data_IF_084083832438
#
_entry.id   IF_084083832438
#
_cell.length_a   1.000
_cell.length_b   1.000
_cell.length_c   1.000
_cell.angle_alpha   90.00
_cell.angle_beta   90.00
_cell.angle_gamma   90.00
#
_symmetry.space_group_name_H-M   'P 1'
#
loop_
_entity.id
_entity.type
_entity.pdbx_description
1 polymer ?
#
# COMPACT_ATOMS: atom_id res chain seq x y z
N UNK A 1 -20.48 -3.40 13.53
CA UNK A 1 -21.15 -4.52 13.30
C UNK A 1 -19.61 -4.43 12.20
N UNK A 2 -19.10 -5.63 12.33
CA UNK A 2 -18.47 -5.82 11.40
C UNK A 2 -18.94 -7.09 10.31
N UNK A 3 -19.50 -6.27 9.32
CA UNK A 3 -19.94 -7.11 7.66
C UNK A 3 -18.51 -7.96 7.24
N UNK A 4 -18.49 -9.07 7.45
CA UNK A 4 -17.47 -9.96 6.84
C UNK A 4 -18.12 -10.64 5.86
N UNK A 5 -17.82 -9.59 4.68
CA UNK A 5 -18.07 -10.15 3.59
C UNK A 5 -17.15 -10.88 2.84
N UNK A 6 -17.33 -12.01 2.32
CA UNK A 6 -16.23 -12.67 2.05
C UNK A 6 -16.02 -12.68 -0.09
N UNK A 7 -16.64 -11.71 -0.47
CA UNK A 7 -16.42 -11.73 -1.54
C UNK A 7 -16.96 -9.61 -2.28
N UNK A 8 -17.01 -8.87 -1.30
CA UNK A 8 -17.28 -7.36 -1.51
C UNK A 8 -16.21 -6.77 -1.77
N UNK A 9 -15.64 -6.45 -3.12
CA UNK A 9 -14.40 -5.28 -3.57
C UNK A 9 -14.44 -4.51 -3.21
N UNK A 10 -13.87 -4.21 -1.44
CA UNK A 10 -13.99 -3.18 -1.24
C UNK A 10 -13.26 -1.87 -1.52
N UNK A 11 -12.34 -2.17 -2.69
CA UNK A 11 -11.71 -1.39 -3.31
C UNK A 11 -11.98 -1.03 -4.39
N UNK A 12 -12.43 0.41 -4.13
CA UNK A 12 -12.33 1.29 -5.83
C UNK A 12 -10.55 1.62 -5.71
N UNK A 13 -10.66 0.36 -6.89
CA UNK A 13 -9.57 0.10 -7.47
C UNK A 13 -8.45 1.31 -7.16
N UNK A 14 -7.60 0.56 -6.42
CA UNK A 14 -6.29 0.41 -5.79
C UNK A 14 -5.55 -0.73 -6.60
N UNK A 15 -6.03 -0.25 -7.88
CA UNK A 15 -4.85 -0.81 -9.34
C UNK A 15 -3.44 -0.64 -8.76
N UNK A 16 -2.79 -1.08 -7.88
CA UNK A 16 -1.03 -1.15 -8.24
C UNK A 16 -0.96 -2.50 -8.70
N UNK A 17 -1.11 -2.58 -9.96
CA UNK A 17 0.29 -3.30 -10.50
C UNK A 17 1.19 -3.77 -10.42
N UNK A 18 2.23 -3.76 -9.25
CA UNK A 18 3.29 -4.36 -9.16
C UNK A 18 3.57 -5.01 -10.41
N UNK A 19 4.66 -4.34 -11.20
CA UNK A 19 5.30 -4.92 -12.48
C UNK A 19 6.66 -4.48 -11.87
N UNK A 20 7.37 -5.05 -11.67
CA UNK A 20 8.76 -5.28 -11.21
C UNK A 20 9.25 -3.95 -10.72
N UNK A 21 9.63 -3.87 -9.58
CA UNK A 21 9.76 -2.13 -8.92
C UNK A 21 10.85 -1.44 -9.64
N UNK A 22 10.60 -0.40 -10.04
CA UNK A 22 11.48 0.52 -10.61
C UNK A 22 11.27 1.62 -9.54
N UNK A 23 12.50 1.87 -8.77
CA UNK A 23 11.93 2.70 -7.60
C UNK A 23 11.65 4.62 -9.05
N UNK A 24 10.71 5.66 -8.67
CA UNK A 24 11.03 6.33 -9.26
C UNK A 24 11.81 7.33 -9.55
N UNK A 25 13.16 7.13 -7.99
CA UNK A 25 14.28 8.08 -8.02
C UNK A 25 15.54 7.44 -9.18
N UNK A 26 14.97 6.13 -10.17
CA UNK A 26 15.75 5.77 -10.90
C UNK A 26 15.13 5.83 -12.11
N UNK A 27 13.95 6.09 -12.66
CA UNK A 27 13.52 6.71 -13.31
C UNK A 27 13.85 8.22 -14.13
N UNK A 28 13.67 8.54 -13.13
CA UNK A 28 14.85 10.26 -12.68
C UNK A 28 15.92 10.40 -13.26
N UNK A 29 16.40 9.45 -12.73
CA UNK A 29 18.14 8.97 -13.04
C UNK A 29 18.25 8.70 -14.49
N UNK A 30 17.45 8.07 -15.45
CA UNK A 30 17.35 8.04 -16.50
C UNK A 30 16.63 8.78 -17.48
N UNK A 31 17.35 10.00 -17.43
CA UNK A 31 16.43 10.97 -18.26
C UNK A 31 16.90 10.80 -19.53
N UNK A 32 16.42 10.75 -20.59
CA UNK A 32 16.99 10.32 -21.93
C UNK A 32 18.43 9.47 -22.17
N UNK A 33 18.49 9.01 -23.06
CA UNK A 33 19.61 7.67 -23.52
C UNK A 33 20.82 8.57 -23.90
N UNK A 34 21.11 9.56 -23.86
CA UNK A 34 21.82 10.60 -24.07
C UNK A 34 22.67 10.82 -22.63
N UNK A 35 21.92 10.36 -21.77
CA UNK A 35 22.50 10.49 -19.93
C UNK A 35 23.00 9.69 -19.65
N UNK A 36 22.69 8.30 -19.87
CA UNK A 36 23.50 7.06 -20.04
C UNK A 36 25.11 7.04 -20.52
N UNK A 37 25.57 8.08 -21.61
CA UNK A 37 26.98 8.17 -21.76
C UNK A 37 27.61 9.25 -20.55
N UNK A 38 27.00 9.73 -19.77
CA UNK A 38 27.60 10.63 -19.00
C UNK A 38 27.59 10.55 -17.41
N UNK A 39 28.36 9.41 -17.24
CA UNK A 39 29.08 8.65 -16.38
C UNK A 39 28.74 9.59 -15.02
N UNK A 40 29.47 10.62 -14.74
CA UNK A 40 29.54 11.50 -13.66
C UNK A 40 28.41 12.11 -13.35
N UNK A 41 27.02 12.13 -13.54
CA UNK A 41 25.78 12.25 -13.19
C UNK A 41 25.49 11.11 -12.83
N UNK A 42 25.40 9.93 -13.17
CA UNK A 42 25.02 8.60 -12.77
C UNK A 42 26.33 8.72 -11.45
N UNK A 43 27.23 8.85 -10.92
CA UNK A 43 27.87 8.70 -10.10
C UNK A 43 27.36 9.29 -8.86
N UNK A 44 26.83 10.78 -8.99
CA UNK A 44 26.67 11.43 -7.86
C UNK A 44 25.25 11.58 -7.65
N UNK A 45 24.79 10.94 -8.20
CA UNK A 45 22.95 10.43 -7.42
C UNK A 45 23.51 8.88 -7.27
N UNK A 46 23.93 8.35 -7.74
CA UNK A 46 24.10 7.10 -6.99
C UNK A 46 25.17 6.86 -5.59
N UNK A 47 25.72 7.95 -5.13
CA UNK A 47 26.14 8.53 -3.80
C UNK A 47 24.79 8.89 -3.06
N UNK A 48 24.42 9.68 -3.59
CA UNK A 48 23.35 9.91 -2.56
C UNK A 48 22.40 9.18 -2.41
N UNK A 49 22.11 8.14 -2.97
CA UNK A 49 21.09 7.26 -2.52
C UNK A 49 21.93 6.23 -1.99
N UNK A 50 23.03 5.79 -2.51
CA UNK A 50 23.74 5.32 -1.37
C UNK A 50 23.55 6.11 0.52
N UNK A 51 24.02 7.53 0.56
CA UNK A 51 24.00 7.72 1.70
C UNK A 51 22.45 7.38 2.19
N UNK A 52 21.37 7.94 1.44
CA UNK A 52 19.95 7.69 1.81
C UNK A 52 19.74 6.29 2.27
N UNK A 53 20.21 5.20 1.76
CA UNK A 53 20.42 3.79 1.86
C UNK A 53 21.13 3.33 3.58
N UNK A 54 21.89 3.87 3.36
CA UNK A 54 22.82 4.07 4.74
C UNK A 54 22.04 4.26 5.64
N UNK A 55 21.15 5.50 5.68
CA UNK A 55 20.19 6.08 6.61
C UNK A 55 19.44 5.50 7.06
N UNK A 56 18.76 5.06 6.14
CA UNK A 56 16.96 4.12 6.08
C UNK A 56 16.92 2.56 6.14
N UNK A 57 18.47 1.94 6.09
CA UNK A 57 18.75 0.52 5.91
C UNK A 57 18.09 -0.30 7.44
N UNK A 58 17.63 -1.39 7.13
CA UNK A 58 16.68 -2.38 8.20
C UNK A 58 17.70 -3.31 9.19
N UNK A 59 19.20 -3.28 8.43
CA UNK A 59 20.05 -4.57 8.72
C UNK A 59 19.62 -5.00 9.04
N UNK A 60 19.37 -5.69 7.80
CA UNK A 60 19.03 -7.14 7.28
C UNK A 60 20.62 -8.29 7.10
N UNK A 61 20.92 -8.90 8.34
CA UNK A 61 21.90 -9.72 8.15
C UNK A 61 21.70 -11.11 7.72
N UNK A 62 23.16 -11.70 7.18
CA UNK A 62 22.74 -12.90 6.73
C UNK A 62 22.46 -13.73 7.58
N UNK A 63 22.41 -13.76 9.17
CA UNK A 63 21.74 -14.77 9.56
C UNK A 63 20.11 -14.50 9.80
N UNK A 64 19.56 -13.54 9.57
CA UNK A 64 18.51 -13.16 9.60
C UNK A 64 17.54 -13.85 7.71
N UNK A 65 18.59 -13.62 7.24
CA UNK A 65 18.23 -14.34 5.99
C UNK A 65 18.12 -16.27 5.87
N UNK A 66 19.32 -16.29 6.36
CA UNK A 66 19.56 -17.92 6.90
C UNK A 66 18.11 -18.58 7.36
N UNK A 67 17.58 -17.73 8.59
CA UNK A 67 16.29 -17.81 9.00
C UNK A 67 15.26 -17.56 8.08
N UNK A 68 15.22 -16.96 7.65
CA UNK A 68 14.32 -16.98 7.04
C UNK A 68 13.78 -18.06 5.40
N UNK A 69 15.31 -18.56 5.32
CA UNK A 69 15.41 -19.73 4.32
C UNK A 69 15.05 -21.06 4.92
N UNK A 70 14.13 -21.15 6.37
CA UNK A 70 14.28 -22.18 6.85
C UNK A 70 12.43 -22.43 6.65
N UNK A 71 11.83 -21.55 6.18
CA UNK A 71 10.60 -21.54 6.10
C UNK A 71 9.72 -21.51 4.62
N UNK A 72 11.12 -22.03 3.43
CA UNK A 72 10.95 -22.19 2.22
C UNK A 72 10.47 -20.93 1.39
N UNK A 73 8.95 -21.61 0.89
CA UNK A 73 8.30 -20.05 0.03
C UNK A 73 6.81 -20.34 0.09
N UNK A 74 6.28 -19.09 0.10
CA UNK A 74 4.82 -19.06 -0.13
C UNK A 74 4.06 -18.40 1.37
N UNK A 75 3.30 -18.79 1.99
CA UNK A 75 2.87 -17.87 3.15
C UNK A 75 3.71 -18.40 4.43
N UNK A 76 4.01 -18.97 4.46
CA UNK A 76 4.87 -19.11 6.27
C UNK A 76 6.04 -18.58 6.13
N UNK A 77 6.64 -18.35 4.80
CA UNK A 77 7.56 -17.42 4.06
C UNK A 77 7.50 -15.76 4.47
N UNK A 78 6.32 -15.52 4.07
CA UNK A 78 5.36 -14.14 3.79
C UNK A 78 5.42 -14.22 5.21
N UNK A 79 4.56 -14.87 6.24
CA UNK A 79 4.44 -14.41 7.49
C UNK A 79 5.96 -14.09 8.56
N UNK A 80 6.56 -15.07 8.12
CA UNK A 80 8.31 -15.51 9.06
C UNK A 80 8.54 -13.21 8.47
N UNK A 81 9.03 -13.09 7.23
CA UNK A 81 9.27 -12.40 6.62
C UNK A 81 8.57 -10.91 7.17
N UNK A 82 7.02 -10.64 7.28
CA UNK A 82 6.24 -9.56 7.82
C UNK A 82 6.84 -9.61 9.53
N UNK A 83 7.22 -10.72 9.83
CA UNK A 83 7.43 -10.44 11.20
C UNK A 83 8.93 -9.52 11.70
N UNK A 84 9.44 -10.34 10.94
CA UNK A 84 10.85 -9.80 10.59
C UNK A 84 10.88 -8.42 9.83
N UNK A 85 10.62 -8.06 9.40
CA UNK A 85 10.12 -6.73 8.78
C UNK A 85 10.02 -5.76 9.94
N UNK A 86 8.79 -5.76 10.63
CA UNK A 86 8.08 -5.23 11.56
C UNK A 86 8.91 -5.07 13.08
N UNK A 87 9.44 -6.37 13.26
CA UNK A 87 10.59 -6.18 13.96
C UNK A 87 11.68 -5.57 14.18
N UNK A 88 12.56 -5.40 12.41
CA UNK A 88 13.45 -4.45 12.16
C UNK A 88 13.12 -2.80 11.87
N UNK A 89 11.61 -2.81 11.66
CA UNK A 89 10.97 -1.48 11.87
C UNK A 89 10.81 -0.97 13.33
N UNK A 90 10.90 -1.88 14.52
CA UNK A 90 10.46 -1.38 15.52
C UNK A 90 8.95 -1.25 16.02
N UNK A 91 8.15 -2.18 15.15
CA UNK A 91 6.86 -2.10 15.66
C UNK A 91 6.49 -2.96 16.53
N UNK A 92 5.68 -2.21 17.55
CA UNK A 92 5.05 -3.59 18.55
C UNK A 92 3.32 -4.15 17.93
N UNK A 93 3.71 -5.20 18.53
CA UNK A 93 2.24 -5.97 18.45
C UNK A 93 1.11 -5.16 18.03
N UNK A 94 0.78 -4.09 19.12
CA UNK A 94 -0.42 -3.38 19.24
C UNK A 94 -0.48 -2.25 18.17
N UNK A 95 0.35 -2.28 17.47
CA UNK A 95 0.24 -0.49 16.47
C UNK A 95 0.60 -1.30 14.67
N UNK A 96 1.05 -2.03 15.06
CA UNK A 96 1.11 -2.85 13.79
C UNK A 96 0.13 -2.83 12.50
N UNK A 97 0.41 -2.76 11.12
CA UNK A 97 -1.49 -3.20 10.91
C UNK A 97 -1.41 -5.17 10.78
N UNK A 98 -2.28 -5.56 10.53
CA UNK A 98 -2.73 -6.84 10.39
C UNK A 98 -2.42 -7.59 9.37
N UNK A 99 -1.81 -8.31 9.61
CA UNK A 99 -1.40 -9.03 7.57
C UNK A 99 -2.88 -10.36 7.50
N UNK A 100 -3.19 -10.23 6.40
CA UNK A 100 -4.26 -11.18 6.05
C UNK A 100 -4.06 -11.69 4.42
N UNK A 101 -4.00 -13.05 4.41
CA UNK A 101 -3.73 -13.65 2.94
C UNK A 101 -5.17 -14.16 2.23
N UNK A 102 -5.56 -13.15 1.54
CA UNK A 102 -7.26 -13.11 0.97
C UNK A 102 -6.81 -12.76 -0.55
N UNK A 103 -7.66 -13.68 -1.51
CA UNK A 103 -7.55 -13.76 -2.80
C UNK A 103 -8.55 -11.95 -3.07
N UNK A 104 -7.55 -11.43 -3.58
CA UNK A 104 -8.25 -10.02 -4.34
C UNK A 104 -8.46 -9.97 -5.69
N UNK A 105 -9.92 -9.63 -6.07
CA UNK A 105 -9.95 -9.34 -7.68
C UNK A 105 -9.63 -7.86 -8.17
N UNK A 106 -8.32 -7.26 -7.51
CA UNK A 106 -7.45 -7.07 -8.20
C UNK A 106 -5.85 -6.76 -8.45
N UNK A 107 -5.40 -6.26 -9.67
CA UNK A 107 -4.38 -6.81 -10.35
C UNK A 107 -3.16 -6.02 -9.45
N UNK A 108 -2.65 -6.26 -8.02
CA UNK A 108 -2.10 -6.03 -6.85
C UNK A 108 -1.71 -7.43 -5.91
N UNK A 109 -0.07 -7.60 -5.58
CA UNK A 109 -0.21 -8.94 -5.41
C UNK A 109 -0.44 -8.24 -3.87
N UNK A 110 -0.01 -7.52 -3.04
CA UNK A 110 -0.22 -6.48 -1.90
C UNK A 110 -0.41 -5.20 -2.25
N UNK A 111 -1.18 -4.67 -0.67
CA UNK A 111 -1.87 -3.52 -0.92
C UNK A 111 -1.89 -3.39 0.91
N UNK A 112 -1.33 -2.06 1.34
CA UNK A 112 -2.05 -1.70 2.38
C UNK A 112 -3.11 -0.67 2.73
N UNK A 113 -4.08 -1.41 3.45
CA UNK A 113 -5.12 -0.16 3.51
C UNK A 113 -5.17 0.68 4.77
N UNK A 114 -5.01 1.61 4.57
CA UNK A 114 -5.13 2.80 5.95
C UNK A 114 -5.88 2.94 6.91
N UNK A 115 -7.39 2.58 5.82
CA UNK A 115 -8.78 2.97 6.36
C UNK A 115 -8.80 1.69 7.53
N UNK A 116 -8.48 0.38 7.17
CA UNK A 116 -8.43 -0.66 8.14
C UNK A 116 -7.59 -1.20 9.02
N UNK A 117 -6.34 -0.35 8.61
CA UNK A 117 -4.97 -0.65 9.14
C UNK A 117 -4.33 -2.16 9.33
N UNK A 118 -4.59 -2.53 7.79
CA UNK A 118 -4.01 -4.06 7.24
C UNK A 118 -3.69 -4.39 5.74
N UNK A 119 -2.71 -5.25 5.80
CA UNK A 119 -2.20 -5.44 4.94
C UNK A 119 -2.70 -6.71 4.53
N UNK A 120 -2.98 -6.49 2.89
CA UNK A 120 -3.71 -7.56 2.33
C UNK A 120 -2.76 -8.31 1.27
N UNK A 121 -2.71 -9.51 1.32
CA UNK A 121 -1.73 -10.31 0.23
C UNK A 121 -2.77 -11.11 -0.49
N UNK A 122 -2.72 -11.16 -1.58
CA UNK A 122 -2.90 -12.26 -2.63
C UNK A 122 -2.24 -13.38 -3.04
N UNK A 123 -2.45 -14.99 -2.86
CA UNK A 123 -1.62 -15.70 -2.61
C UNK A 123 -1.32 -16.04 -4.07
N UNK A 124 -2.34 -15.99 -4.65
CA UNK A 124 -2.56 -16.53 -6.35
C UNK A 124 -1.64 -15.03 -6.85
N UNK A 125 -1.65 -14.28 -6.86
CA UNK A 125 -0.82 -13.23 -7.42
C UNK A 125 1.00 -12.93 -7.23
N UNK A 126 0.74 -13.35 -5.58
CA UNK A 126 2.13 -14.10 -4.85
C UNK A 126 2.95 -14.93 -5.47
N UNK A 127 2.20 -15.76 -5.63
CA UNK A 127 2.63 -17.11 -6.50
C UNK A 127 4.02 -17.07 -7.34
N UNK A 128 4.11 -16.39 -8.25
CA UNK A 128 4.35 -16.10 -9.19
C UNK A 128 6.20 -15.16 -8.89
N UNK A 129 5.88 -14.91 -7.61
CA UNK A 129 7.24 -14.52 -6.46
C UNK A 129 8.11 -15.38 -6.11
N UNK A 130 8.93 -14.79 -6.58
CA UNK A 130 10.32 -15.47 -5.50
C UNK A 130 10.74 -14.34 -3.85
N UNK A 131 11.36 -15.16 -3.20
CA UNK A 131 11.19 -14.33 -1.98
C UNK A 131 11.84 -13.56 -1.85
N UNK A 132 12.54 -13.24 -2.53
CA UNK A 132 13.49 -11.15 -2.35
C UNK A 132 11.98 -10.53 -2.81
N UNK A 133 11.18 -10.76 -3.79
CA UNK A 133 10.05 -10.03 -4.25
C UNK A 133 9.34 -10.18 -3.36
N UNK A 134 8.94 -11.18 -2.99
CA UNK A 134 7.80 -10.96 -1.35
C UNK A 134 8.12 -10.14 0.08
N UNK A 135 9.79 -10.48 -0.08
CA UNK A 135 10.25 -9.81 1.47
C UNK A 135 10.25 -7.96 0.69
N UNK A 136 10.25 -7.77 -0.76
CA UNK A 136 10.51 -6.29 -0.74
C UNK A 136 9.33 -5.82 -0.80
N UNK A 137 8.09 -6.47 -1.54
CA UNK A 137 6.92 -5.65 -1.54
C UNK A 137 6.12 -6.05 -0.25
N UNK A 138 6.14 -6.50 0.78
CA UNK A 138 5.89 -6.19 2.15
C UNK A 138 6.86 -4.83 2.94
N UNK A 139 8.25 -4.97 2.22
CA UNK A 139 8.87 -3.57 3.09
C UNK A 139 8.10 -2.52 2.36
N UNK A 140 7.59 -2.40 0.92
CA UNK A 140 6.75 -1.26 0.34
C UNK A 140 5.76 -0.70 0.89
N UNK A 141 4.43 -1.96 1.66
CA UNK A 141 3.05 -1.98 1.66
C UNK A 141 3.40 -1.27 3.24
N UNK A 142 4.85 -1.70 4.03
CA UNK A 142 5.04 -1.45 5.53
C UNK A 142 5.18 0.01 5.43
N UNK A 143 5.79 0.76 4.22
CA UNK A 143 6.24 1.93 4.10
C UNK A 143 5.11 2.60 4.27
N UNK A 144 3.88 2.05 3.29
CA UNK A 144 2.79 3.02 3.42
C UNK A 144 1.86 3.31 4.54
N UNK A 145 2.20 2.02 5.69
CA UNK A 145 1.98 2.16 7.17
C UNK A 145 2.70 3.36 7.85
N UNK A 146 4.19 3.43 7.76
CA UNK A 146 4.76 4.22 8.25
C UNK A 146 4.23 5.58 8.33
N UNK A 147 4.11 6.26 6.57
CA UNK A 147 3.67 7.39 5.94
C UNK A 147 2.37 7.66 6.58
N UNK A 148 1.48 6.89 6.78
CA UNK A 148 -0.14 6.65 7.41
C UNK A 148 0.14 7.37 8.99
N UNK A 149 1.12 6.44 9.84
CA UNK A 149 1.31 6.50 11.05
C UNK A 149 2.46 8.38 11.15
N UNK A 150 2.65 8.53 10.34
CA UNK A 150 3.17 10.12 10.51
C UNK A 150 1.90 10.70 10.51
N UNK A 151 1.30 11.06 9.58
CA UNK A 151 -0.26 11.46 8.99
C UNK A 151 -1.00 11.85 10.43
N UNK A 152 -0.96 10.42 11.21
CA UNK A 152 -2.18 10.27 12.05
C UNK A 152 -1.27 11.13 13.60
N UNK A 153 0.22 10.89 13.48
CA UNK A 153 0.60 11.80 14.43
C UNK A 153 0.57 12.73 14.34
N UNK A 154 0.51 14.01 13.26
CA UNK A 154 1.05 14.70 13.07
C UNK A 154 -0.23 16.06 13.87
N UNK A 155 -0.34 16.93 14.83
CA UNK A 155 -1.04 17.62 15.59
C UNK A 155 -2.46 18.30 14.70
N UNK A 156 -1.78 19.21 13.56
CA UNK A 156 -2.44 20.12 12.60
C UNK A 156 -3.33 19.51 11.46
N UNK A 157 -2.57 17.77 11.07
CA UNK A 157 -3.04 17.04 10.02
C UNK A 157 -3.79 16.03 10.11
N UNK A 158 -3.60 15.48 11.66
CA UNK A 158 -4.38 14.31 12.49
C UNK A 158 -5.74 14.21 12.23
N UNK A 159 -6.27 15.37 12.10
CA UNK A 159 -7.99 15.62 13.05
C UNK A 159 -8.64 15.53 11.47
N UNK A 160 -7.95 16.13 10.25
CA UNK A 160 -8.35 16.30 9.10
C UNK A 160 -8.07 15.28 8.37
N UNK A 161 -7.22 14.52 8.24
CA UNK A 161 -6.71 13.06 7.90
C UNK A 161 -8.16 12.16 8.47
N UNK A 162 -8.15 12.09 9.52
CA UNK A 162 -9.49 11.28 10.55
C UNK A 162 -10.93 11.49 9.48
N UNK A 163 -10.94 12.85 9.67
CA UNK A 163 -12.35 13.52 8.96
C UNK A 163 -12.58 12.46 7.22
N UNK A 164 -10.69 12.71 6.54
CA UNK A 164 -11.27 12.01 5.49
C UNK A 164 -11.17 10.93 5.31
N UNK A 165 -10.72 10.15 6.49
CA UNK A 165 -10.48 8.46 6.63
C UNK A 165 -12.29 7.85 6.68
N UNK A 166 -12.29 9.32 7.69
CA UNK A 166 -14.11 8.62 8.22
C UNK A 166 -15.09 8.34 6.84
N UNK A 167 -14.55 9.65 6.06
CA UNK A 167 -15.86 10.21 4.91
C UNK A 167 -16.07 8.57 3.49
N UNK A 168 -14.37 8.84 3.30
CA UNK A 168 -13.84 7.79 2.58
C UNK A 168 -14.64 6.30 2.76
N UNK A 169 -13.92 5.74 4.27
CA UNK A 169 -14.66 4.75 4.25
C UNK A 169 -16.28 4.48 4.28
N UNK A 170 -17.20 5.63 4.90
CA UNK A 170 -18.32 5.80 5.23
C UNK A 170 -18.92 5.19 3.81
N UNK A 171 -18.02 6.03 2.44
CA UNK A 171 -18.99 5.92 1.30
C UNK A 171 -18.41 4.75 0.65
N UNK A 172 -17.65 4.18 1.03
CA UNK A 172 -17.42 2.50 0.97
C UNK A 172 -18.45 1.54 1.07
N UNK A 173 -18.87 2.16 2.64
CA UNK A 173 -19.74 0.92 2.92
C UNK A 173 -20.81 1.26 2.22
N UNK A 174 -20.86 2.61 1.68
CA UNK A 174 -22.57 3.20 1.41
C UNK A 174 -22.60 2.29 -0.35
N UNK A 175 -21.81 2.69 -0.54
CA UNK A 175 -21.48 1.91 -1.79
C UNK A 175 -21.57 0.17 -1.75
N UNK A 176 -20.89 -0.53 -0.64
CA UNK A 176 -20.62 -1.79 -0.93
C UNK A 176 -22.36 -1.92 -0.65
N UNK A 177 -23.07 -1.72 -0.07
CA UNK A 177 -24.46 -1.81 0.13
C UNK A 177 -25.45 -1.97 -0.92
N UNK A 178 -25.07 -0.80 -1.43
CA UNK A 178 -25.77 -0.37 -3.05
C UNK A 178 -25.40 -1.57 -3.97
N UNK A 179 -24.30 -2.14 -3.79
CA UNK A 179 -23.71 -2.87 -5.18
C UNK A 179 -24.05 -4.06 -4.76
N UNK A 180 -24.32 -4.65 -2.90
CA UNK A 180 -24.80 -5.76 -2.79
C UNK A 180 -26.32 -5.84 -3.25
N UNK A 181 -27.53 -5.11 -2.92
CA UNK A 181 -28.76 -4.62 -3.27
C UNK A 181 -29.00 -4.93 -5.02
N UNK A 182 -28.37 -3.78 -5.45
CA UNK A 182 -28.24 -3.93 -7.21
C UNK A 182 -27.84 -5.28 -7.75
N UNK A 183 -27.24 -6.08 -7.26
CA UNK A 183 -26.79 -7.54 -7.81
C UNK A 183 -27.69 -8.60 -7.23
N UNK A 184 -28.83 -8.10 -6.30
CA UNK A 184 -29.48 -9.27 -6.09
C UNK A 184 -28.73 -10.22 -4.99
N UNK A 185 -27.29 -10.19 -3.96
CA UNK A 185 -26.36 -10.67 -3.64
C UNK A 185 -26.97 -10.72 -2.31
N UNK A 186 -27.87 -9.84 -1.71
CA UNK A 186 -28.47 -9.93 -0.36
C UNK A 186 -29.79 -10.83 -0.18
N UNK A 187 -30.40 -11.24 -1.14
CA UNK A 187 -31.30 -12.39 -1.17
C UNK A 187 -30.21 -14.01 -1.04
N UNK A 188 -29.68 -13.76 -1.95
CA UNK A 188 -28.52 -15.16 -2.08
C UNK A 188 -27.87 -15.32 -0.80
N UNK A 189 -27.60 -14.18 -0.21
CA UNK A 189 -26.73 -14.34 1.43
C UNK A 189 -27.65 -14.31 2.47
N UNK A 190 -29.10 -13.94 2.40
CA UNK A 190 -30.16 -14.54 3.47
C UNK A 190 -30.69 -15.93 2.73
N UNK A 191 -30.56 -16.23 1.77
CA UNK A 191 -31.45 -17.83 1.25
C UNK A 191 -30.00 -18.82 2.55
N UNK A 192 -28.95 -18.36 2.30
CA UNK A 192 -27.29 -19.27 2.78
C UNK A 192 -27.03 -18.71 4.41
N UNK A 193 -28.09 -18.18 4.34
CA UNK A 193 -27.61 -18.14 6.11
C UNK A 193 -26.82 -17.42 6.60
N UNK A 194 -26.03 -16.89 5.62
CA UNK A 194 -24.86 -15.96 5.87
C UNK A 194 -24.79 -14.57 6.01
N UNK A 195 -26.24 -14.29 6.22
CA UNK A 195 -26.69 -12.86 7.43
C UNK A 195 -27.76 -13.14 8.27
N UNK A 196 -27.28 -12.45 9.71
CA UNK A 196 -28.15 -12.31 10.87
C UNK A 196 -29.45 -11.66 10.69
N UNK A 197 -30.57 -11.74 11.57
CA UNK A 197 -31.92 -10.96 11.77
C UNK A 197 -31.36 -9.52 11.27
N UNK A 198 -30.57 -8.94 12.18
CA UNK A 198 -30.33 -7.65 11.97
C UNK A 198 -29.51 -6.61 10.98
N UNK A 199 -28.46 -7.57 10.24
CA UNK A 199 -27.99 -7.62 8.90
C UNK A 199 -28.95 -7.29 7.71
N UNK A 200 -30.23 -8.56 7.93
CA UNK A 200 -31.21 -8.47 6.91
C UNK A 200 -32.13 -7.44 6.95
N UNK A 201 -32.68 -6.64 8.18
CA UNK A 201 -33.27 -5.74 8.60
C UNK A 201 -32.76 -4.48 8.02
N UNK A 202 -31.44 -4.42 8.24
CA UNK A 202 -30.11 -3.25 7.96
C UNK A 202 -31.18 -3.55 6.14
N UNK A 203 -30.61 -4.36 5.50
CA UNK A 203 -30.21 -4.26 4.26
C UNK A 203 -32.04 -3.83 3.30
N UNK A 204 -32.80 -4.61 4.08
CA UNK A 204 -34.36 -4.02 3.87
C UNK A 204 -34.58 -2.72 3.91
N UNK A 205 -34.01 -2.39 5.04
CA UNK A 205 -34.12 -1.04 5.24
C UNK A 205 -33.75 0.25 4.47
N UNK A 206 -32.17 -0.03 3.85
CA UNK A 206 -31.33 0.02 2.88
C UNK A 206 -32.21 0.32 1.53
N UNK A 207 -32.28 -0.83 1.07
CA UNK A 207 -33.63 -1.37 0.15
C UNK A 207 -34.46 -0.36 -0.59
N UNK A 208 -35.37 -0.08 0.89
CA UNK A 208 -36.63 0.52 0.54
C UNK A 208 -36.38 2.12 0.49
N UNK A 209 -35.70 2.69 1.19
CA UNK A 209 -34.96 3.77 0.92
C UNK A 209 -34.34 4.50 -0.70
N UNK A 210 -33.70 3.15 -1.21
CA UNK A 210 -33.41 3.51 -2.22
C UNK A 210 -34.08 3.80 -3.08
N UNK A 211 -35.23 2.38 -2.96
CA UNK A 211 -36.27 2.45 -3.82
C UNK A 211 -36.92 3.47 -3.74
N UNK A 212 -37.16 4.12 -2.57
CA UNK A 212 -38.15 5.56 -2.18
C UNK A 212 -37.42 6.81 -2.83
N UNK A 213 -35.98 6.73 -3.27
CA UNK A 213 -35.27 7.61 -3.64
C UNK A 213 -35.07 8.98 -2.43
N UNK A 214 -34.66 7.90 -1.40
CA UNK A 214 -34.63 8.54 0.31
C UNK A 214 -33.27 8.10 0.70
N UNK A 215 -32.54 9.64 -0.74
CA UNK A 215 -30.72 9.55 0.07
C UNK A 215 -30.25 10.15 1.67
N UNK A 216 -31.58 11.27 2.41
CA UNK A 216 -31.09 11.80 3.57
C UNK A 216 -31.13 10.49 4.39
N UNK A 217 -32.53 9.47 4.25
CA UNK A 217 -32.70 8.16 4.80
C UNK A 217 -31.74 7.09 5.30
N UNK A 218 -31.26 7.26 3.57
CA UNK A 218 -30.27 5.80 2.98
C UNK A 218 -29.06 6.61 3.79
N UNK A 219 -28.32 7.74 3.92
CA UNK A 219 -26.93 7.91 4.06
C UNK A 219 -27.04 8.27 6.08
N UNK A 220 -28.44 8.09 6.13
CA UNK A 220 -28.50 8.20 7.92
C UNK A 220 -28.15 7.15 8.46
N UNK A 221 -28.54 5.86 7.41
CA UNK A 221 -28.25 4.55 8.19
C UNK A 221 -27.01 4.40 8.57
N UNK A 222 -25.69 5.13 7.48
CA UNK A 222 -24.04 5.25 8.54
C UNK A 222 -23.59 5.59 9.39
N UNK A 223 -24.57 6.73 9.73
CA UNK A 223 -24.14 7.62 10.89
C UNK A 223 -23.53 6.40 12.34
N UNK A 224 -23.94 5.67 12.20
CA UNK A 224 -23.31 5.09 13.78
C UNK A 224 -21.97 4.42 13.27
N UNK A 225 -22.25 3.93 11.82
CA UNK A 225 -20.45 3.11 11.20
C UNK A 225 -19.48 3.88 11.37
N UNK A 226 -19.94 5.53 10.83
CA UNK A 226 -19.10 6.14 10.73
C UNK A 226 -18.71 6.72 12.17
N UNK A 227 -19.53 7.11 13.23
CA UNK A 227 -19.07 7.62 14.44
C UNK A 227 -18.04 6.27 15.18
N UNK A 228 -18.69 5.35 15.02
CA UNK A 228 -17.45 3.83 15.48
C UNK A 228 -15.86 3.95 14.63
N UNK A 229 -16.35 3.78 13.58
CA UNK A 229 -14.71 3.97 12.99
C UNK A 229 -13.90 5.01 13.48
N UNK A 230 -14.46 6.28 13.62
CA UNK A 230 -13.82 7.42 13.97
C UNK A 230 -13.59 7.22 15.55
N UNK A 231 -13.91 6.74 16.32
CA UNK A 231 -13.39 6.00 17.53
C UNK A 231 -12.16 5.16 17.71
N UNK A 232 -12.94 4.23 16.65
CA UNK A 232 -11.62 3.47 16.17
C UNK A 232 -10.17 4.31 15.82
N UNK A 233 -10.18 5.01 14.90
CA UNK A 233 -9.18 5.68 14.40
C UNK A 233 -8.41 6.73 15.52
N UNK A 234 -8.82 7.18 16.04
CA UNK A 234 -9.04 8.12 17.36
C UNK A 234 -7.92 7.01 18.11
N UNK A 235 -8.64 5.91 18.69
CA UNK A 235 -8.24 5.09 19.37
C UNK A 235 -6.71 4.61 19.21
N UNK A 236 -6.47 4.48 17.60
CA UNK A 236 -5.48 3.59 17.33
C UNK A 236 -4.35 4.61 17.21
N UNK A 237 -4.97 5.99 16.73
CA UNK A 237 -3.82 7.78 16.33
C UNK A 237 -3.09 7.79 18.31
N UNK A 238 -4.26 7.41 19.35
CA UNK A 238 -3.62 7.33 20.88
C UNK A 238 -3.17 6.64 21.25
N UNK A 239 -2.81 5.24 20.80
CA UNK A 239 -1.52 4.31 21.09
C UNK A 239 -0.65 4.42 20.09
N UNK A 240 -0.51 4.81 18.86
CA UNK A 240 0.37 5.37 18.13
C UNK A 240 1.05 6.43 18.55
N UNK A 241 0.73 7.36 19.28
CA UNK A 241 1.45 8.91 19.83
C UNK A 241 2.09 8.20 20.96
N UNK A 242 1.08 7.59 22.14
CA UNK A 242 1.91 6.55 22.89
C UNK A 242 3.45 5.74 22.78
N UNK A 243 3.31 5.32 21.92
CA UNK A 243 4.22 4.55 20.97
C UNK A 243 5.64 5.07 20.38
N UNK A 244 5.87 6.06 20.79
CA UNK A 244 6.70 7.40 20.12
C UNK A 244 8.11 6.73 19.45
N UNK A 245 8.50 5.58 20.47
CA UNK A 245 10.29 5.32 20.60
C UNK A 245 10.44 4.30 18.99
N UNK A 246 9.41 3.93 18.51
CA UNK A 246 9.33 2.93 17.46
C UNK A 246 9.55 3.37 16.14
N UNK A 247 8.97 5.03 15.93
CA UNK A 247 8.88 5.19 14.84
C UNK A 247 9.65 6.46 14.95
N UNK A 248 10.91 6.84 14.38
CA UNK A 248 11.49 8.03 14.66
C UNK A 248 11.31 9.52 13.65
N UNK A 249 10.20 10.09 14.44
CA UNK A 249 9.94 11.38 14.38
C UNK A 249 10.86 12.10 13.38
N UNK A 250 11.30 12.12 11.93
CA UNK A 250 11.95 12.64 11.21
C UNK A 250 11.01 14.35 11.32
N UNK A 251 11.65 15.04 12.63
CA UNK A 251 11.33 16.15 12.79
C UNK A 251 11.39 17.59 11.63
N UNK A 252 12.29 16.90 10.48
CA UNK A 252 12.14 17.51 9.32
C UNK A 252 11.10 17.68 7.83
N UNK A 253 10.18 16.63 8.60
CA UNK A 253 9.10 15.91 7.60
C UNK A 253 8.07 16.28 7.53
N UNK A 254 7.80 17.99 8.07
CA UNK A 254 6.22 18.41 7.86
C UNK A 254 5.77 18.56 6.53
N UNK A 255 6.95 19.09 5.59
CA UNK A 255 5.88 19.69 4.33
C UNK A 255 6.07 18.01 3.48
N UNK A 256 7.01 16.82 3.94
CA UNK A 256 6.49 15.62 3.24
C UNK A 256 5.49 15.15 3.78
N UNK A 257 5.24 15.32 5.40
CA UNK A 257 3.74 14.82 5.85
C UNK A 257 2.23 15.55 4.95
N UNK A 258 3.01 16.87 4.97
CA UNK A 258 1.89 17.31 3.83
C UNK A 258 1.35 16.90 2.65
N UNK A 259 2.37 16.69 1.90
CA UNK A 259 2.58 16.27 0.80
C UNK A 259 1.71 14.92 0.58
N UNK A 260 2.02 13.89 1.58
CA UNK A 260 1.80 12.70 2.06
C UNK A 260 0.27 12.65 1.76
N UNK A 261 -0.12 13.34 2.64
CA UNK A 261 -1.87 13.56 3.32
C UNK A 261 -2.49 14.42 2.05
N UNK A 262 -2.38 15.12 1.11
CA UNK A 262 -2.71 15.78 0.10
C UNK A 262 -2.69 14.50 -1.17
N UNK A 263 -1.54 13.96 -1.03
CA UNK A 263 -1.81 12.70 -2.28
C UNK A 263 -3.01 11.57 -1.56
N UNK A 264 -2.62 11.34 -0.67
CA UNK A 264 -3.44 10.46 -0.05
C UNK A 264 -5.02 11.05 -0.22
N UNK A 265 -5.43 12.14 -0.03
CA UNK A 265 -6.38 13.11 -0.18
C UNK A 265 -7.13 12.75 -1.53
N UNK A 266 -6.25 13.17 -2.67
CA UNK A 266 -6.35 12.67 -3.63
C UNK A 266 -5.49 11.97 -5.03
N UNK A 267 -6.05 10.65 -4.67
CA UNK A 267 -5.57 9.54 -5.56
C UNK A 267 -6.16 10.01 -6.92
N UNK A 268 -4.95 10.20 -7.52
CA UNK A 268 -5.49 11.15 -8.91
C UNK A 268 -4.38 10.29 -9.77
N UNK A 269 -3.75 9.25 -9.86
CA UNK A 269 -2.97 8.32 -10.99
C UNK A 269 -4.04 7.47 -11.82
N UNK A 270 -5.19 7.23 -11.19
CA UNK A 270 -5.80 6.44 -11.80
C UNK A 270 -6.67 7.18 -13.34
N UNK A 271 -6.72 6.13 -14.64
CA UNK A 271 -7.10 6.85 -15.81
C UNK A 271 -8.49 6.14 -15.89
N UNK A 272 -9.35 7.07 -16.65
CA UNK A 272 -11.01 7.09 -16.86
C UNK A 272 -11.45 5.79 -17.03
N UNK A 273 -10.15 4.68 -17.16
CA UNK A 273 -10.85 3.62 -18.06
C UNK A 273 -10.39 2.37 -16.53
N UNK A 274 -9.77 3.57 -15.60
CA UNK A 274 -9.38 2.63 -13.94
C UNK A 274 -8.13 1.57 -14.18
N UNK A 275 -7.08 2.28 -16.02
CA UNK A 275 -5.71 1.28 -15.57
C UNK A 275 -5.06 2.70 -14.88
N UNK A 276 -3.94 2.40 -14.31
CA UNK A 276 -2.90 2.90 -13.60
C UNK A 276 -2.35 4.18 -14.72
N UNK A 277 -2.26 5.56 -14.38
CA UNK A 277 -1.09 6.62 -15.07
C UNK A 277 -0.08 6.49 -14.19
N UNK A 278 1.13 5.75 -15.31
CA UNK A 278 2.36 5.37 -14.51
C UNK A 278 3.00 6.66 -13.72
N UNK A 279 3.16 7.31 -14.83
CA UNK A 279 3.91 8.95 -14.49
C UNK A 279 3.48 9.41 -13.38
N UNK A 280 2.37 9.43 -13.39
CA UNK A 280 1.32 10.35 -12.15
C UNK A 280 1.65 9.40 -10.94
N UNK A 281 1.66 7.83 -10.94
CA UNK A 281 1.80 7.12 -10.02
C UNK A 281 3.27 7.08 -9.77
N UNK A 282 4.27 7.07 -10.08
CA UNK A 282 5.62 7.71 -9.50
C UNK A 282 6.10 8.97 -8.97
N UNK A 283 5.20 9.77 -9.49
CA UNK A 283 5.24 11.17 -9.19
C UNK A 283 4.86 11.49 -8.23
N UNK A 284 4.40 10.46 -7.64
CA UNK A 284 3.80 10.51 -6.19
C UNK A 284 4.85 10.54 -4.87
N UNK A 285 4.78 11.49 -4.05
CA UNK A 285 5.38 11.14 -2.69
C UNK A 285 5.20 9.59 -2.22
N UNK A 286 4.38 9.32 -2.05
CA UNK A 286 4.32 8.20 -1.21
C UNK A 286 4.50 6.79 -2.10
N UNK A 287 4.55 6.60 -3.11
CA UNK A 287 4.80 5.65 -3.91
C UNK A 287 6.16 5.53 -4.24
N UNK A 288 6.76 6.91 -4.38
CA UNK A 288 8.43 7.00 -4.64
C UNK A 288 9.19 6.85 -3.83
N UNK A 289 8.56 7.12 -1.88
CA UNK A 289 9.21 6.85 -0.75
C UNK A 289 9.02 5.55 -0.61
N UNK A 290 8.05 4.85 -0.72
CA UNK A 290 7.51 2.90 -0.63
C UNK A 290 8.74 2.33 -1.63
N UNK A 291 8.94 2.34 -2.88
CA UNK A 291 9.28 1.87 -4.08
C UNK A 291 10.54 1.74 -3.27
N UNK A 292 11.62 2.88 -2.87
CA UNK A 292 12.80 3.58 -2.83
C UNK A 292 12.88 2.31 -1.40
N UNK A 293 12.02 2.56 -0.13
CA UNK A 293 12.91 1.28 0.81
C UNK A 293 12.23 -0.17 0.19
N UNK A 294 11.72 -0.64 -0.37
CA UNK A 294 11.17 -1.75 -1.10
C UNK A 294 13.15 -2.14 -1.62
N UNK A 295 12.95 -0.88 -2.67
CA UNK A 295 14.90 -1.07 -3.54
C UNK A 295 15.56 -1.70 -2.21
N UNK A 296 15.94 -0.96 -1.09
CA UNK A 296 16.50 -1.11 -0.15
C UNK A 296 16.64 -2.39 0.33
N UNK A 297 15.08 -2.73 0.39
CA UNK A 297 14.98 -3.95 1.31
C UNK A 297 15.85 -5.03 0.20
N UNK A 298 15.62 -4.92 -1.04
CA UNK A 298 16.03 -6.15 -2.06
C UNK A 298 17.18 -6.30 -2.03
N UNK A 299 18.09 -4.94 -2.04
CA UNK A 299 19.87 -4.80 -1.53
C UNK A 299 20.05 -5.84 -0.54
N UNK A 300 19.36 -5.27 0.52
CA UNK A 300 19.68 -5.97 1.88
C UNK A 300 19.55 -7.86 1.93
N UNK A 301 18.32 -8.00 1.37
CA UNK A 301 17.95 -9.26 1.30
C UNK A 301 18.88 -9.96 0.51
N UNK A 302 19.55 -9.50 -0.93
CA UNK A 302 20.42 -9.93 -1.76
C UNK A 302 21.97 -10.73 -1.59
N UNK A 303 21.88 -9.76 -0.14
CA UNK A 303 23.94 -9.75 0.30
C UNK A 303 24.08 -9.40 -0.75
N UNK A 304 24.41 -8.45 -1.82
CA UNK A 304 25.48 -8.02 -2.84
C UNK A 304 25.94 -6.61 -1.87
N UNK A 305 27.18 -7.58 -1.54
CA UNK A 305 28.82 -6.88 -1.36
C UNK A 305 28.85 -5.38 -2.03
N UNK A 306 28.32 -4.71 -2.94
CA UNK A 306 27.91 -3.44 -3.47
C UNK A 306 27.29 -2.97 -3.52
N UNK A 307 26.28 -1.60 -3.13
CA UNK A 307 25.52 -1.50 -3.63
C UNK A 307 25.19 -0.87 -5.09
N UNK A 308 25.91 -0.45 -4.89
CA UNK A 308 26.33 0.66 -6.55
C UNK A 308 26.50 -0.59 -7.51
N UNK A 309 27.07 -1.54 -7.10
CA UNK A 309 26.58 -2.96 -8.51
C UNK A 309 25.16 -3.37 -8.69
N UNK A 310 24.62 -3.53 -7.43
CA UNK A 310 23.10 -4.22 -7.03
C UNK A 310 22.47 -3.03 -7.78
N UNK A 311 22.20 -1.69 -7.63
CA UNK A 311 21.92 -0.48 -8.51
C UNK A 311 22.23 -0.30 -10.10
N UNK A 312 22.88 -0.41 -10.32
CA UNK A 312 23.04 -0.81 -12.00
C UNK A 312 22.82 -1.70 -12.35
N UNK A 313 23.01 -2.79 -12.45
CA UNK A 313 22.38 -4.27 -12.48
C UNK A 313 20.38 -3.97 -12.40
N UNK A 314 20.34 -3.70 -11.57
CA UNK A 314 18.83 -3.39 -10.80
C UNK A 314 18.17 -2.84 -12.28
N UNK A 315 18.63 -1.58 -12.26
CA UNK A 315 18.49 -0.65 -13.65
C UNK A 315 18.48 -1.23 -15.06
N UNK A 316 19.44 -2.07 -15.43
CA UNK A 316 19.82 -2.78 -17.14
C UNK A 316 19.01 -3.66 -16.63
N UNK A 317 18.52 -4.54 -15.75
CA UNK A 317 17.37 -5.71 -15.83
C UNK A 317 15.76 -5.03 -16.19
N UNK A 318 15.93 -3.96 -15.55
CA UNK A 318 14.28 -3.01 -15.68
C UNK A 318 14.34 -2.48 -17.33
N UNK A 319 15.11 -2.27 -17.77
CA UNK A 319 15.74 -2.11 -19.23
C UNK A 319 15.19 -3.39 -20.29
N UNK A 320 16.02 -4.32 -19.92
CA UNK A 320 16.01 -5.60 -20.40
C UNK A 320 15.11 -6.69 -20.21
N UNK A 321 13.73 -5.90 -19.02
CA UNK A 321 12.66 -6.65 -18.96
C UNK A 321 11.58 -6.84 -19.87
N UNK A 322 11.00 -7.48 -21.00
CA UNK A 322 10.16 -7.07 -21.75
C UNK A 322 8.65 -6.58 -21.04
N UNK A 323 8.77 -7.42 -19.40
CA UNK A 323 7.45 -6.88 -18.75
C UNK A 323 7.49 -5.50 -18.67
N UNK A 324 8.21 -4.80 -18.45
CA UNK A 324 8.13 -3.44 -17.98
C UNK A 324 8.03 -2.59 -19.29
N UNK A 325 8.02 -3.08 -20.49
CA UNK A 325 8.27 -2.75 -22.01
C UNK A 325 6.97 -1.45 -22.16
N UNK A 326 5.84 -1.48 -21.78
CA UNK A 326 4.71 -0.84 -21.51
C UNK A 326 4.51 0.44 -20.50
N UNK A 327 5.47 0.40 -19.28
CA UNK A 327 5.69 1.31 -18.27
C UNK A 327 6.75 2.28 -18.71
N UNK A 328 7.81 1.63 -19.94
CA UNK A 328 8.88 2.47 -20.24
C UNK A 328 8.02 3.37 -21.55
N UNK A 329 7.77 2.60 -22.50
CA UNK A 329 7.32 3.69 -23.01
C UNK A 329 5.96 4.51 -22.81
N UNK A 330 5.41 4.14 -21.34
CA UNK A 330 4.44 5.39 -20.91
C UNK A 330 5.23 6.55 -20.78
N UNK A 331 6.48 6.31 -20.28
CA UNK A 331 7.27 7.07 -19.23
C UNK A 331 8.17 8.15 -21.13
N UNK A 332 8.15 7.40 -21.68
CA UNK A 332 8.57 8.32 -23.25
C UNK A 332 10.22 7.64 -23.37
N UNK A 333 10.40 6.65 -22.99
CA UNK A 333 12.16 5.70 -22.85
C UNK A 333 11.81 4.81 -23.94
N UNK A 334 12.61 5.57 -24.98
CA UNK A 334 12.78 4.91 -26.21
C UNK A 334 14.01 3.70 -26.19
N UNK A 335 13.47 2.11 -26.17
CA UNK A 335 14.85 1.49 -26.40
C UNK A 335 15.61 1.74 -27.33
N UNK A 336 17.08 2.25 -27.09
CA UNK A 336 18.09 2.10 -27.89
C UNK A 336 18.77 1.27 -28.94
N UNK A 337 17.98 1.21 -29.51
CA UNK A 337 18.46 0.09 -30.79
C UNK A 337 20.12 -0.55 -30.96
#
# INVERSE_FOLDING_TARGET
MNIQSNRVSYYGSYNTSFKGSIPAKFLEIIPDTKVCKNLKKIDKISIQEYVNFKTHRLGITAEDIAELSKYGEGEDFLLASYELLTRKMGFSSEIRPALYCLPINVKTPMAYSPMQNIIIVDPEQCSNFNNTQIFSALRHELQHYVQNTQILRHETIAPKAIDVMVEKYTDSQRSAVVNLIENNLVDEMATSGQLTPEQLEFFNKARTLLANKDMDGFNNLFTHISASYREQLQALTAKITHNLGVIKADSCLTPKIQKAFEEFQNVGYYKQDGNIDYRKYLDTYIENDALQKQTYAEFEFSQEPCFMKFMKNSIENVFNDNKNKQVLDELGFEQAK
#
